data_IF_658611502743
#
_entry.id   IF_658611502743
#
_cell.length_a   1.000
_cell.length_b   1.000
_cell.length_c   1.000
_cell.angle_alpha   90.00
_cell.angle_beta   90.00
_cell.angle_gamma   90.00
#
_symmetry.space_group_name_H-M   'P 1'
#
loop_
_entity.id
_entity.type
_entity.pdbx_description
1 polymer ?
#
# COMPACT_ATOMS: atom_id res chain seq x y z
N UNK A 1 6.53 6.80 13.26
CA UNK A 1 5.70 7.34 12.88
C UNK A 1 4.89 6.25 12.11
N UNK A 2 3.81 5.72 11.87
CA UNK A 2 3.55 4.74 10.86
C UNK A 2 3.81 5.13 9.36
N UNK A 3 3.69 4.14 8.66
CA UNK A 3 3.96 4.59 6.76
C UNK A 3 2.59 5.52 6.30
N UNK A 4 1.27 4.52 6.74
CA UNK A 4 0.24 5.14 6.94
C UNK A 4 -0.20 6.96 7.47
N UNK A 5 0.78 7.19 8.30
CA UNK A 5 1.08 8.69 8.99
C UNK A 5 1.94 9.26 8.07
N UNK A 6 3.09 8.79 7.59
CA UNK A 6 4.02 9.58 6.42
C UNK A 6 3.13 9.65 5.30
N UNK A 7 2.77 9.00 4.96
CA UNK A 7 1.61 9.35 3.54
C UNK A 7 0.76 10.56 3.76
N UNK A 8 -0.25 10.86 4.91
CA UNK A 8 -1.03 11.53 4.95
C UNK A 8 -0.47 13.16 5.65
N UNK A 9 0.89 13.11 5.97
CA UNK A 9 1.39 14.10 6.22
C UNK A 9 2.16 14.68 5.15
N UNK A 10 2.78 13.57 4.29
CA UNK A 10 2.81 14.16 2.57
C UNK A 10 1.76 14.94 1.79
N UNK A 11 1.10 13.89 1.61
CA UNK A 11 -0.78 14.89 1.17
C UNK A 11 -0.84 15.91 1.42
N UNK A 12 -1.07 15.71 3.23
CA UNK A 12 -1.88 17.73 3.73
C UNK A 12 -0.14 18.73 3.20
N UNK A 13 0.74 18.33 3.37
CA UNK A 13 1.97 19.37 3.21
C UNK A 13 1.94 19.96 2.05
N UNK A 14 1.84 19.01 0.52
CA UNK A 14 1.74 19.11 -0.51
C UNK A 14 0.34 19.79 -1.30
N UNK A 15 -0.72 19.68 -0.50
CA UNK A 15 -2.01 20.14 -0.79
C UNK A 15 -1.92 21.41 -0.27
N UNK A 16 -1.36 21.82 1.47
CA UNK A 16 -1.00 22.97 2.17
C UNK A 16 0.05 24.09 1.20
N UNK A 17 1.05 23.40 0.36
CA UNK A 17 2.04 24.00 -0.45
C UNK A 17 1.13 24.69 -1.36
N UNK A 18 0.67 24.08 -2.30
CA UNK A 18 0.18 24.15 -3.61
C UNK A 18 -1.19 25.06 -3.62
N UNK A 19 -1.86 24.88 -2.16
CA UNK A 19 -2.94 25.96 -2.16
C UNK A 19 -1.66 27.26 -1.94
N UNK A 20 -0.83 27.75 -1.00
CA UNK A 20 0.09 28.72 -1.03
C UNK A 20 0.18 29.07 -1.89
N UNK A 21 1.32 29.01 -2.68
CA UNK A 21 1.50 28.71 -4.06
C UNK A 21 0.62 29.74 -5.39
N UNK A 22 -1.20 29.10 -4.76
CA UNK A 22 -1.64 29.54 -5.86
C UNK A 22 -1.97 28.28 -6.88
N UNK A 23 -1.34 27.42 -6.66
CA UNK A 23 -0.93 26.22 -8.07
C UNK A 23 -2.13 25.03 -7.51
N UNK A 24 -3.60 25.41 -6.48
CA UNK A 24 -4.32 24.57 -6.48
C UNK A 24 -5.69 25.31 -7.15
N UNK A 25 -6.34 25.00 -7.71
CA UNK A 25 -7.67 25.41 -7.81
C UNK A 25 -8.44 25.25 -6.95
N UNK A 26 -9.57 26.42 -6.42
CA UNK A 26 -10.71 26.60 -5.83
C UNK A 26 -11.37 25.27 -5.72
N UNK A 27 -11.91 24.90 -7.41
CA UNK A 27 -12.48 23.78 -7.25
C UNK A 27 -11.69 22.71 -6.73
N UNK A 28 -10.50 22.46 -7.36
CA UNK A 28 -9.76 20.83 -6.60
C UNK A 28 -9.83 20.95 -4.75
N UNK A 29 -10.15 22.43 -4.46
CA UNK A 29 -9.98 22.43 -2.86
C UNK A 29 -11.20 22.22 -2.14
N UNK A 30 -12.46 22.52 -3.35
CA UNK A 30 -13.87 22.22 -2.81
C UNK A 30 -13.91 20.89 -2.87
N UNK A 31 -13.19 19.94 -3.75
CA UNK A 31 -13.62 18.87 -3.70
C UNK A 31 -12.85 17.74 -2.64
N UNK A 32 -11.72 18.28 -2.15
CA UNK A 32 -10.85 17.77 -1.33
C UNK A 32 -11.54 17.90 0.02
N UNK A 33 -12.45 19.00 0.55
CA UNK A 33 -12.96 19.31 1.62
C UNK A 33 -13.95 18.24 1.37
N UNK A 34 -15.11 18.45 0.86
CA UNK A 34 -16.41 17.32 0.13
C UNK A 34 -15.71 16.37 0.38
N UNK A 35 -14.28 15.57 -0.31
CA UNK A 35 -14.24 13.90 0.11
C UNK A 35 -13.77 13.98 1.28
N UNK A 36 -13.26 14.59 2.03
CA UNK A 36 -12.79 14.59 3.44
C UNK A 36 -13.93 14.37 4.59
N UNK A 37 -14.70 15.49 4.14
CA UNK A 37 -16.07 15.43 5.32
C UNK A 37 -17.05 14.48 4.83
N UNK A 38 -17.10 13.78 3.34
CA UNK A 38 -18.28 13.25 2.91
C UNK A 38 -17.95 11.44 3.46
N UNK A 39 -16.93 11.52 3.87
CA UNK A 39 -16.11 9.75 3.75
C UNK A 39 -15.87 9.95 5.17
N UNK A 40 -16.35 10.92 6.38
CA UNK A 40 -15.78 10.46 7.26
C UNK A 40 -17.38 9.82 8.11
N UNK A 41 -17.12 9.24 9.28
CA UNK A 41 -18.22 7.90 9.71
C UNK A 41 -19.61 9.04 10.04
N UNK A 42 -19.56 10.30 10.42
CA UNK A 42 -20.23 11.22 10.77
C UNK A 42 -20.36 12.17 9.79
N UNK A 43 -21.45 11.97 9.01
CA UNK A 43 -21.92 13.43 7.48
C UNK A 43 -23.66 13.34 7.70
N UNK A 44 -24.30 13.61 8.61
CA UNK A 44 -25.48 13.96 8.38
C UNK A 44 -26.01 15.15 9.30
N UNK A 45 -27.62 15.36 9.33
CA UNK A 45 -28.40 16.24 9.83
C UNK A 45 -27.64 16.67 11.18
N UNK A 46 -27.97 15.21 12.16
CA UNK A 46 -27.83 14.62 13.09
C UNK A 46 -26.10 15.18 13.99
N UNK A 47 -25.36 15.18 12.74
CA UNK A 47 -23.57 14.89 13.50
C UNK A 47 -22.81 14.95 12.46
N UNK A 48 -22.14 15.79 12.29
CA UNK A 48 -20.85 16.17 11.16
C UNK A 48 -19.71 15.82 12.24
N UNK A 49 -18.88 14.90 12.34
CA UNK A 49 -17.65 15.03 12.84
C UNK A 49 -16.69 13.86 12.33
N UNK A 50 -15.54 14.21 12.42
CA UNK A 50 -14.29 13.21 12.28
C UNK A 50 -13.60 12.73 14.04
N UNK A 51 -13.33 11.13 13.50
CA UNK A 51 -11.87 11.22 14.78
C UNK A 51 -11.34 10.20 13.95
N UNK A 52 -10.25 10.47 14.61
CA UNK A 52 -8.88 10.91 13.81
C UNK A 52 -7.48 10.56 15.23
N UNK A 53 -6.59 9.89 14.71
CA UNK A 53 -4.86 9.86 15.55
C UNK A 53 -4.47 10.50 15.13
N UNK A 54 -4.74 11.24 14.14
CA UNK A 54 -3.58 11.84 13.08
C UNK A 54 -3.97 13.28 13.17
N UNK A 55 -3.05 13.92 13.39
CA UNK A 55 -3.15 15.59 13.94
C UNK A 55 -2.68 16.61 12.74
N UNK A 56 -2.44 16.05 11.75
CA UNK A 56 -2.47 16.94 10.20
C UNK A 56 -4.14 16.61 9.97
N UNK A 57 -4.54 15.75 9.58
CA UNK A 57 -6.13 15.21 9.17
C UNK A 57 -6.95 15.93 10.03
N UNK A 58 -6.77 16.02 11.24
CA UNK A 58 -7.59 16.73 12.36
C UNK A 58 -7.95 18.55 12.07
N UNK A 59 -6.83 18.91 11.63
CA UNK A 59 -6.34 20.28 11.55
C UNK A 59 -6.78 20.64 10.30
N UNK A 60 -6.67 19.84 9.42
CA UNK A 60 -6.96 20.43 7.99
C UNK A 60 -8.18 19.97 7.99
N UNK A 61 -9.25 19.23 8.47
CA UNK A 61 -10.55 19.29 8.85
C UNK A 61 -11.07 20.34 9.75
N UNK A 62 -10.39 21.17 10.55
CA UNK A 62 -10.90 22.26 11.30
C UNK A 62 -11.18 23.06 10.34
N UNK A 63 -9.98 23.43 9.62
CA UNK A 63 -9.50 24.42 8.66
C UNK A 63 -10.66 24.29 7.78
N UNK A 64 -11.21 23.09 7.04
CA UNK A 64 -11.97 23.44 5.81
C UNK A 64 -13.41 24.12 6.88
N UNK A 65 -13.89 23.19 8.17
CA UNK A 65 -14.90 23.29 8.66
C UNK A 65 -15.01 25.14 8.48
N UNK A 66 -13.82 25.54 9.48
CA UNK A 66 -13.87 26.65 9.23
C UNK A 66 -14.06 28.18 8.45
N UNK A 67 -13.27 27.06 7.23
CA UNK A 67 -13.53 28.21 5.85
C UNK A 67 -15.05 28.15 5.24
N UNK A 68 -16.16 27.21 5.55
CA UNK A 68 -17.09 26.91 5.30
C UNK A 68 -17.80 27.80 6.76
N UNK A 69 -17.74 28.05 7.63
CA UNK A 69 -18.30 28.49 8.76
C UNK A 69 -18.25 29.92 9.28
N UNK A 70 -16.91 30.49 8.79
CA UNK A 70 -16.56 31.53 9.49
C UNK A 70 -16.22 31.39 11.11
N UNK A 71 -16.34 30.24 11.31
CA UNK A 71 -15.29 30.08 12.52
C UNK A 71 -15.11 28.05 12.99
N UNK A 72 -14.23 28.42 14.28
CA UNK A 72 -13.50 27.41 14.75
C UNK A 72 -14.33 25.96 14.94
N UNK A 73 -14.43 24.68 14.69
CA UNK A 73 -15.45 24.11 15.35
C UNK A 73 -14.69 23.06 16.72
N UNK A 74 -15.98 22.89 17.19
CA UNK A 74 -15.16 21.91 18.66
C UNK A 74 -13.83 20.59 18.11
N UNK A 75 -12.91 20.77 18.79
CA UNK A 75 -11.93 19.45 19.03
C UNK A 75 -11.15 19.27 20.51
N UNK A 76 -11.79 17.81 20.43
CA UNK A 76 -11.57 17.58 22.00
C UNK A 76 -10.85 16.37 21.69
N UNK A 77 -9.55 16.22 22.94
CA UNK A 77 -8.46 14.99 22.25
C UNK A 77 -8.93 14.09 23.37
N UNK A 78 -8.72 12.86 23.11
CA UNK A 78 -8.93 11.61 24.28
C UNK A 78 -7.62 11.07 24.89
N UNK A 79 -7.16 11.10 25.94
CA UNK A 79 -6.17 10.75 26.84
C UNK A 79 -5.60 9.34 25.85
N UNK A 80 -6.14 8.39 24.90
CA UNK A 80 -5.41 7.57 24.13
C UNK A 80 -5.66 8.16 23.17
N UNK A 81 -5.60 9.39 22.49
CA UNK A 81 -4.47 10.12 21.39
C UNK A 81 -5.51 10.18 20.52
N UNK A 82 -6.43 9.54 20.33
CA UNK A 82 -7.93 10.22 19.32
C UNK A 82 -8.19 11.84 19.67
N UNK A 83 -8.18 12.08 18.86
CA UNK A 83 -8.85 13.83 18.26
C UNK A 83 -10.27 13.73 17.51
N UNK A 84 -10.99 14.39 18.13
CA UNK A 84 -12.63 14.17 17.63
C UNK A 84 -13.04 15.98 16.98
N UNK A 85 -13.20 16.09 15.64
CA UNK A 85 -13.19 17.35 15.12
C UNK A 85 -15.07 17.26 15.03
N UNK A 86 -15.75 18.24 15.74
CA UNK A 86 -17.38 18.08 15.43
C UNK A 86 -17.58 19.68 15.54
N UNK A 87 -18.99 19.40 14.37
CA UNK A 87 -19.65 20.84 14.63
C UNK A 87 -20.76 20.82 15.16
N UNK A 88 -21.08 21.63 15.63
CA UNK A 88 -22.03 22.08 16.97
C UNK A 88 -22.79 22.88 16.35
N UNK A 89 -24.24 22.99 16.71
CA UNK A 89 -25.36 23.65 16.34
C UNK A 89 -26.10 22.86 14.86
N UNK A 90 -27.00 23.26 14.68
CA UNK A 90 -28.25 22.16 14.08
C UNK A 90 -27.85 23.32 12.12
N UNK A 91 -27.54 24.47 12.73
CA UNK A 91 -27.99 26.03 11.49
C UNK A 91 -26.08 25.63 11.05
N UNK A 92 -25.18 25.14 11.75
CA UNK A 92 -23.61 25.11 11.12
C UNK A 92 -23.84 23.99 10.27
N UNK A 93 -24.36 22.59 11.19
CA UNK A 93 -24.49 21.54 9.87
C UNK A 93 -24.98 21.54 8.55
N UNK A 94 -26.16 22.19 8.73
CA UNK A 94 -26.98 22.12 7.79
C UNK A 94 -26.16 22.91 6.41
N UNK A 95 -25.96 24.45 7.20
CA UNK A 95 -24.76 24.78 6.06
C UNK A 95 -24.05 24.34 5.08
N UNK A 96 -23.12 23.34 5.83
CA UNK A 96 -22.07 22.55 5.87
C UNK A 96 -22.86 21.84 4.41
N UNK A 97 -23.87 20.94 4.81
CA UNK A 97 -24.15 20.03 4.33
C UNK A 97 -25.32 20.28 2.95
N UNK A 98 -25.68 22.01 2.71
CA UNK A 98 -26.08 23.12 1.36
C UNK A 98 -25.13 23.39 0.81
N UNK A 99 -23.96 23.37 1.70
CA UNK A 99 -22.34 23.55 0.75
C UNK A 99 -22.06 22.84 -0.37
N UNK A 100 -22.42 21.56 -0.04
CA UNK A 100 -22.77 20.50 -1.14
C UNK A 100 -23.72 19.83 -1.45
N UNK A 101 -24.35 20.23 -1.39
CA UNK A 101 -25.95 20.29 -2.12
C UNK A 101 -26.30 19.08 -1.62
N UNK A 102 -26.22 18.42 0.11
CA UNK A 102 -26.98 17.69 0.59
C UNK A 102 -28.31 18.24 1.80
N UNK A 103 -28.98 17.25 1.73
CA UNK A 103 -30.67 18.05 2.71
C UNK A 103 -30.04 17.65 4.14
N UNK A 104 -29.32 16.56 4.18
CA UNK A 104 -29.06 15.99 5.34
C UNK A 104 -30.08 14.95 6.15
N UNK A 105 -31.14 14.71 5.25
CA UNK A 105 -32.26 13.78 5.22
C UNK A 105 -32.34 12.84 4.10
N UNK A 106 -31.31 12.53 3.75
CA UNK A 106 -31.37 11.33 2.63
C UNK A 106 -31.10 9.96 3.05
N UNK A 107 -32.09 8.86 2.59
CA UNK A 107 -31.75 7.81 3.19
C UNK A 107 -30.29 7.28 3.07
N UNK A 108 -29.74 7.08 1.58
CA UNK A 108 -28.46 6.76 1.60
C UNK A 108 -27.64 7.74 1.05
N UNK A 109 -26.18 7.83 1.91
CA UNK A 109 -25.46 8.67 1.94
C UNK A 109 -24.61 8.41 0.77
N UNK A 110 -24.95 9.52 -0.40
CA UNK A 110 -23.75 9.30 -2.14
C UNK A 110 -23.32 10.10 -2.46
N UNK A 111 -22.61 10.43 -3.44
CA UNK A 111 -21.52 11.33 -3.89
C UNK A 111 -22.55 12.30 -5.09
N UNK A 112 -22.57 13.51 -4.54
CA UNK A 112 -23.40 14.70 -5.40
C UNK A 112 -21.74 14.86 -6.03
N UNK A 113 -22.11 14.66 -7.68
CA UNK A 113 -21.31 14.88 -8.81
C UNK A 113 -21.16 16.44 -8.63
N UNK A 114 -21.97 17.00 -8.59
CA UNK A 114 -21.85 18.86 -8.68
C UNK A 114 -20.97 19.41 -8.09
N UNK A 115 -20.47 18.49 -7.32
CA UNK A 115 -18.98 19.01 -6.56
C UNK A 115 -18.01 18.84 -7.39
N UNK A 116 -17.85 17.93 -8.22
CA UNK A 116 -16.32 18.21 -9.41
C UNK A 116 -17.05 18.51 -10.21
N UNK A 117 -16.19 19.45 -10.70
CA UNK A 117 -16.75 20.70 -11.56
C UNK A 117 -16.02 20.22 -13.15
N UNK A 118 -14.34 19.76 -12.74
CA UNK A 118 -13.60 19.91 -13.93
C UNK A 118 -12.78 18.11 -13.07
N UNK A 119 -12.27 17.82 -14.05
CA UNK A 119 -11.42 16.23 -14.20
C UNK A 119 -10.21 16.22 -13.10
N UNK A 120 -10.33 17.65 -13.27
CA UNK A 120 -8.83 17.81 -11.72
C UNK A 120 -9.45 18.17 -10.62
N UNK A 121 -10.70 17.97 -10.32
CA UNK A 121 -11.46 17.67 -9.05
C UNK A 121 -11.53 15.97 -8.51
N UNK A 122 -11.62 15.01 -9.61
CA UNK A 122 -11.50 13.79 -9.12
C UNK A 122 -10.26 13.08 -8.30
N UNK A 123 -8.95 13.45 -8.62
CA UNK A 123 -7.96 13.70 -7.74
C UNK A 123 -8.37 13.58 -6.30
N UNK A 124 -8.39 15.23 -6.67
CA UNK A 124 -8.65 15.90 -4.94
C UNK A 124 -9.64 15.17 -4.10
N UNK A 125 -10.96 14.90 -4.70
CA UNK A 125 -12.03 14.36 -3.95
C UNK A 125 -11.18 13.20 -3.04
N UNK A 126 -10.52 11.79 -4.67
CA UNK A 126 -9.95 10.50 -3.48
C UNK A 126 -8.67 11.00 -2.64
N UNK A 127 -8.13 12.15 -2.63
CA UNK A 127 -7.21 12.48 -1.77
C UNK A 127 -7.99 12.90 -0.53
N UNK A 128 -8.99 13.50 -0.24
CA UNK A 128 -9.64 13.76 1.43
C UNK A 128 -10.63 12.85 1.91
N UNK A 129 -11.18 11.45 0.73
CA UNK A 129 -11.62 10.56 0.81
C UNK A 129 -10.18 9.08 1.33
N UNK A 130 -9.26 9.12 1.51
CA UNK A 130 -8.56 9.36 1.53
C UNK A 130 -7.72 9.21 3.01
N UNK A 131 -7.61 10.56 3.28
CA UNK A 131 -7.41 11.29 4.72
C UNK A 131 -8.67 10.62 5.61
N UNK A 132 -9.93 10.66 4.83
CA UNK A 132 -10.73 10.38 5.99
C UNK A 132 -10.92 8.70 6.51
N UNK A 133 -10.86 7.68 5.11
CA UNK A 133 -11.31 6.66 5.66
C UNK A 133 -10.43 5.54 5.04
N UNK A 134 -9.19 6.22 4.10
CA UNK A 134 -7.81 5.47 3.83
C UNK A 134 -7.24 5.08 4.55
N UNK A 135 -6.39 3.91 4.81
CA UNK A 135 -5.23 3.12 5.11
C UNK A 135 -4.43 2.88 4.16
N UNK A 136 -3.36 2.54 4.66
CA UNK A 136 -1.88 1.43 3.69
C UNK A 136 -0.85 0.89 4.26
N UNK A 137 -0.19 -0.15 4.24
CA UNK A 137 0.22 -1.04 5.29
C UNK A 137 1.52 -0.48 4.93
N UNK A 138 2.81 -0.65 6.09
CA UNK A 138 3.86 -0.52 5.37
C UNK A 138 4.54 -1.82 4.16
N UNK A 139 4.92 -0.74 3.08
CA UNK A 139 5.65 -1.40 2.01
C UNK A 139 6.74 -2.53 2.28
N UNK A 140 7.53 -2.18 3.26
CA UNK A 140 8.11 -3.67 3.94
C UNK A 140 7.52 -5.13 4.04
N UNK A 141 6.79 -4.87 4.84
CA UNK A 141 5.49 -5.85 4.96
C UNK A 141 4.75 -6.55 3.69
N UNK A 142 3.92 -5.21 3.51
CA UNK A 142 2.71 -6.11 2.15
C UNK A 142 2.39 -4.83 1.29
N UNK A 143 2.11 -4.82 0.31
CA UNK A 143 1.31 -3.74 -0.84
C UNK A 143 -0.01 -3.76 -0.56
N UNK A 144 -0.73 -3.36 0.60
CA UNK A 144 -2.23 -2.68 0.38
C UNK A 144 -2.63 -1.58 1.03
N UNK A 145 -3.22 -1.26 0.04
CA UNK A 145 -4.03 0.34 0.57
C UNK A 145 -5.29 0.31 0.30
N UNK A 146 -6.34 0.45 1.38
CA UNK A 146 -7.71 0.22 1.30
C UNK A 146 -8.05 1.37 1.58
N UNK A 147 -9.64 1.75 1.36
CA UNK A 147 -10.61 2.81 2.07
C UNK A 147 -11.61 1.77 2.35
N UNK A 148 -11.73 2.27 4.00
CA UNK A 148 -13.34 1.35 4.41
C UNK A 148 -14.51 2.34 4.59
N UNK A 149 -15.39 2.26 4.36
CA UNK A 149 -16.40 2.77 3.87
C UNK A 149 -17.62 2.31 4.86
N UNK A 150 -18.15 2.71 5.63
CA UNK A 150 -19.68 2.61 6.10
C UNK A 150 -21.39 2.41 5.25
N UNK A 151 -21.03 3.23 4.17
CA UNK A 151 -22.10 2.94 3.04
C UNK A 151 -21.98 2.61 2.15
N UNK A 152 -22.50 1.39 1.47
CA UNK A 152 -22.78 0.67 0.36
C UNK A 152 -22.46 1.33 -0.87
N UNK A 153 -23.81 2.44 -0.88
CA UNK A 153 -23.75 3.55 -1.80
C UNK A 153 -22.99 4.40 -2.47
N UNK A 154 -22.21 5.08 -1.41
CA UNK A 154 -21.16 5.82 -1.52
C UNK A 154 -19.35 5.01 -1.98
N UNK A 155 -19.59 3.77 -0.99
CA UNK A 155 -18.31 3.06 -2.23
C UNK A 155 -18.24 2.76 -3.56
N UNK A 156 -19.90 2.18 -3.39
CA UNK A 156 -20.12 2.22 -5.32
C UNK A 156 -19.39 3.30 -5.86
N UNK A 157 -20.30 4.45 -5.06
CA UNK A 157 -20.05 5.69 -6.38
C UNK A 157 -18.12 6.16 -6.02
N UNK A 158 -17.54 5.88 -5.01
CA UNK A 158 -16.14 6.19 -5.27
C UNK A 158 -15.49 5.17 -6.50
N UNK A 159 -15.89 3.42 -6.17
CA UNK A 159 -15.45 2.77 -6.85
C UNK A 159 -16.03 3.34 -8.65
N UNK A 160 -16.53 3.58 -8.83
CA UNK A 160 -17.38 4.01 -10.08
C UNK A 160 -16.39 5.59 -10.88
N UNK A 161 -16.21 6.31 -9.75
CA UNK A 161 -15.22 7.21 -10.40
C UNK A 161 -13.83 6.90 -10.36
N UNK A 162 -12.90 6.30 -9.12
CA UNK A 162 -12.06 5.67 -9.76
C UNK A 162 -11.98 4.94 -11.05
N UNK A 163 -13.05 3.89 -11.21
CA UNK A 163 -12.51 3.15 -12.47
C UNK A 163 -12.92 4.21 -13.92
N UNK A 164 -13.14 5.85 -13.94
CA UNK A 164 -13.47 6.48 -15.12
C UNK A 164 -12.21 7.01 -15.20
N UNK A 165 -10.71 7.01 -14.12
CA UNK A 165 -9.86 7.11 -14.45
C UNK A 165 -9.19 6.10 -14.76
N UNK A 166 -9.14 4.71 -14.61
CA UNK A 166 -8.44 3.65 -15.46
C UNK A 166 -7.74 2.87 -13.75
N UNK A 167 -8.44 3.81 -12.65
CA UNK A 167 -7.84 3.35 -11.13
C UNK A 167 -9.18 2.04 -10.52
N UNK A 168 -8.88 0.81 -10.69
CA UNK A 168 -9.64 -0.33 -10.50
C UNK A 168 -9.65 -0.85 -9.09
N UNK A 169 -10.18 -0.26 -8.09
CA UNK A 169 -9.88 -0.96 -6.90
C UNK A 169 -10.81 -2.45 -6.81
N UNK A 170 -10.71 -3.32 -5.93
CA UNK A 170 -11.24 -4.56 -5.29
C UNK A 170 -11.53 -4.27 -4.37
N UNK A 171 -13.19 -5.01 -4.34
CA UNK A 171 -14.12 -5.06 -3.58
C UNK A 171 -14.59 -5.78 -2.68
N UNK A 172 -14.47 -5.89 -1.11
CA UNK A 172 -14.96 -6.80 -0.38
C UNK A 172 -15.68 -6.06 0.94
N UNK A 173 -16.24 -6.74 1.60
CA UNK A 173 -17.61 -6.95 2.93
C UNK A 173 -16.48 -7.48 4.41
N UNK A 174 -16.45 -6.50 4.73
CA UNK A 174 -15.75 -6.71 6.20
C UNK A 174 -16.55 -6.19 7.41
N UNK A 175 -16.97 -7.77 8.10
CA UNK A 175 -17.59 -7.27 9.77
C UNK A 175 -18.37 -5.81 9.08
N UNK A 176 -19.29 -6.37 8.22
CA UNK A 176 -20.18 -5.04 8.08
C UNK A 176 -19.94 -3.59 7.31
N UNK A 177 -18.99 -3.23 6.64
CA UNK A 177 -18.06 -2.39 6.15
C UNK A 177 -17.62 -2.31 5.01
N UNK A 178 -17.83 -1.43 3.50
CA UNK A 178 -17.71 -1.80 2.65
C UNK A 178 -16.18 -1.19 2.30
N UNK A 179 -15.10 -2.39 2.18
CA UNK A 179 -13.78 -1.60 1.52
C UNK A 179 -13.51 -2.25 0.29
N UNK A 180 -12.84 -0.89 -0.20
CA UNK A 180 -11.82 -0.99 -1.61
C UNK A 180 -10.54 -0.97 -1.47
N UNK A 181 -10.17 -1.69 -2.38
CA UNK A 181 -8.65 -2.36 -2.04
C UNK A 181 -7.81 -2.41 -2.78
N UNK A 182 -6.36 -2.01 -2.81
CA UNK A 182 -5.29 -2.38 -3.70
C UNK A 182 -4.57 -3.22 -2.98
N UNK A 183 -3.46 -4.08 -3.91
CA UNK A 183 -2.76 -5.40 -3.31
C UNK A 183 -1.73 -5.42 -4.10
N UNK A 184 -1.58 -4.60 -5.00
CA UNK A 184 -0.78 -4.84 -6.67
C UNK A 184 0.37 -3.51 -6.10
N UNK A 185 1.65 -4.00 -5.80
CA UNK A 185 2.36 -2.41 -5.50
C UNK A 185 2.04 -1.24 -6.77
N UNK A 186 1.89 -1.52 -8.32
CA UNK A 186 2.00 -0.97 -9.39
C UNK A 186 0.42 0.16 -9.22
N UNK A 187 -0.75 -0.49 -9.09
CA UNK A 187 -1.75 0.09 -8.53
C UNK A 187 -1.35 0.66 -7.28
N UNK A 188 -0.78 0.65 -6.39
CA UNK A 188 -0.96 1.66 -5.13
C UNK A 188 -0.07 2.45 -5.37
N UNK A 189 1.35 2.26 -6.17
CA UNK A 189 2.01 3.30 -6.71
C UNK A 189 1.68 4.44 -7.55
N UNK A 190 0.64 3.53 -8.33
CA UNK A 190 -0.03 4.76 -9.05
C UNK A 190 -1.30 5.48 -8.64
N UNK A 191 -1.88 5.23 -7.64
CA UNK A 191 -3.08 5.86 -6.94
C UNK A 191 -2.06 7.09 -5.98
N UNK A 192 -1.24 6.49 -5.75
CA UNK A 192 -0.45 7.59 -4.82
C UNK A 192 0.13 8.96 -5.16
N UNK A 193 0.42 8.69 -6.64
CA UNK A 193 1.18 9.70 -7.64
C UNK A 193 -0.11 10.65 -8.11
N UNK A 194 -1.48 9.54 -7.88
CA UNK A 194 -2.44 10.26 -8.28
C UNK A 194 -3.41 11.08 -7.36
N UNK A 195 -3.04 10.92 -6.21
CA UNK A 195 -3.32 11.31 -4.93
C UNK A 195 -2.62 12.68 -4.58
N UNK A 196 -1.62 12.67 -5.21
CA UNK A 196 0.00 13.93 -4.95
C UNK A 196 0.40 13.21 -3.77
N UNK A 197 1.00 11.85 -3.82
CA UNK A 197 1.73 11.78 -3.26
C UNK A 197 2.99 10.89 -3.43
N UNK A 198 3.54 11.69 -4.01
CA UNK A 198 4.80 10.44 -5.16
C UNK A 198 5.89 10.66 -4.69
N UNK A 199 6.44 10.83 -3.01
CA UNK A 199 7.43 10.34 -2.56
C UNK A 199 7.27 9.14 -2.00
N UNK A 200 6.05 9.15 -1.20
CA UNK A 200 5.65 7.41 -0.71
C UNK A 200 5.44 6.56 -1.77
N UNK A 201 4.92 7.28 -3.05
CA UNK A 201 5.21 6.33 -4.15
C UNK A 201 6.58 5.64 -4.43
N UNK A 202 7.53 6.56 -4.74
CA UNK A 202 8.64 6.07 -5.20
C UNK A 202 9.29 5.22 -3.96
N UNK A 203 9.16 5.29 -2.40
CA UNK A 203 9.19 4.78 -1.49
C UNK A 203 9.31 3.26 -1.68
N UNK A 204 7.87 2.97 -2.12
CA UNK A 204 7.38 2.09 -2.78
C UNK A 204 8.11 1.30 -3.80
N UNK A 205 8.50 2.16 -4.67
CA UNK A 205 9.33 1.37 -5.79
C UNK A 205 10.84 0.67 -5.46
N UNK A 206 11.29 2.00 -4.74
CA UNK A 206 12.52 1.34 -4.04
C UNK A 206 12.73 0.08 -2.87
N UNK A 207 11.71 -0.06 -2.27
CA UNK A 207 11.10 -0.83 -1.20
C UNK A 207 11.17 -2.45 -2.36
N UNK A 208 10.19 -2.39 -3.42
CA UNK A 208 9.98 -3.38 -3.84
C UNK A 208 11.61 -4.17 -4.81
N UNK A 209 12.11 -2.88 -5.59
CA UNK A 209 13.48 -3.18 -6.20
C UNK A 209 14.87 -3.95 -5.46
N UNK A 210 14.75 -3.16 -3.93
CA UNK A 210 15.42 -3.96 -2.74
C UNK A 210 14.34 -5.56 -2.45
N UNK A 211 13.67 -5.61 -2.32
CA UNK A 211 12.77 -7.21 -2.49
C UNK A 211 13.29 -8.28 -3.70
N UNK A 212 13.38 -7.76 -4.40
CA UNK A 212 13.38 -8.36 -5.88
C UNK A 212 14.49 -9.00 -5.93
N UNK A 213 15.75 -7.58 -5.91
CA UNK A 213 17.60 -7.77 -5.66
C UNK A 213 17.69 -8.98 -5.07
N UNK A 214 17.00 -8.70 -3.55
CA UNK A 214 16.97 -10.19 -2.23
C UNK A 214 17.04 -11.44 -2.78
N UNK A 215 15.64 -11.04 -3.03
CA UNK A 215 15.36 -12.34 -3.58
C UNK A 215 15.89 -13.24 -5.22
N UNK A 216 16.26 -12.72 -5.91
CA UNK A 216 16.97 -12.70 -6.71
C UNK A 216 18.88 -13.69 -6.45
N UNK A 217 19.50 -13.07 -5.52
CA UNK A 217 20.37 -13.18 -4.88
C UNK A 217 20.35 -14.58 -3.77
N UNK A 218 19.01 -14.49 -3.25
CA UNK A 218 18.89 -15.86 -2.52
C UNK A 218 18.58 -17.14 -3.58
N UNK A 219 17.76 -16.70 -4.30
CA UNK A 219 17.87 -18.04 -5.28
C UNK A 219 18.53 -18.60 -6.16
N UNK A 220 19.84 -17.63 -6.73
CA UNK A 220 20.87 -17.85 -6.79
C UNK A 220 21.94 -18.85 -5.32
N UNK A 221 22.10 -17.94 -4.81
CA UNK A 221 22.59 -18.90 -3.36
C UNK A 221 22.11 -20.07 -3.48
N UNK A 222 20.64 -20.30 -2.89
CA UNK A 222 20.17 -21.65 -3.00
C UNK A 222 20.24 -22.53 -4.27
N UNK A 223 20.18 -22.56 -5.37
CA UNK A 223 20.75 -23.52 -7.02
C UNK A 223 22.23 -23.16 -6.52
N UNK A 224 22.95 -22.72 -6.35
CA UNK A 224 24.24 -23.18 -5.88
C UNK A 224 24.54 -24.02 -4.84
N UNK A 225 24.08 -23.51 -3.70
CA UNK A 225 24.31 -24.99 -2.52
C UNK A 225 23.85 -25.97 -2.92
N UNK A 226 22.46 -26.31 -3.50
CA UNK A 226 21.89 -27.84 -3.96
C UNK A 226 22.62 -28.45 -5.09
N UNK A 227 23.48 -27.47 -6.11
CA UNK A 227 24.37 -28.02 -7.02
C UNK A 227 25.34 -28.63 -6.02
N UNK A 228 26.03 -27.65 -5.11
CA UNK A 228 27.81 -28.60 -4.38
C UNK A 228 26.90 -29.60 -3.63
N UNK A 229 25.94 -29.21 -2.78
CA UNK A 229 25.58 -30.54 -2.00
C UNK A 229 25.38 -31.66 -2.83
N UNK A 230 24.99 -31.65 -3.90
CA UNK A 230 24.21 -33.15 -5.26
C UNK A 230 25.94 -32.90 -5.33
N UNK A 231 26.64 -32.66 -6.12
CA UNK A 231 27.93 -32.78 -6.40
C UNK A 231 29.11 -33.51 -5.64
N UNK A 232 28.99 -32.88 -3.86
CA UNK A 232 29.42 -33.66 -3.12
C UNK A 232 28.80 -35.08 -2.15
N UNK A 233 27.49 -35.23 -2.83
CA UNK A 233 27.11 -36.76 -3.02
C UNK A 233 27.38 -37.59 -3.60
N UNK A 234 27.41 -36.81 -4.88
CA UNK A 234 28.09 -37.87 -6.39
C UNK A 234 29.54 -38.30 -6.07
N UNK A 235 30.31 -37.36 -5.23
CA UNK A 235 31.80 -37.53 -4.94
C UNK A 235 31.80 -38.53 -3.62
N UNK A 236 31.05 -38.63 -3.00
CA UNK A 236 31.31 -39.11 -1.68
C UNK A 236 31.37 -41.38 -2.17
N UNK A 237 29.69 -40.73 -2.88
CA UNK A 237 29.76 -42.39 -3.63
C UNK A 237 30.32 -42.72 -4.21
N UNK A 238 30.98 -41.99 -4.95
CA UNK A 238 31.71 -42.71 -6.44
C UNK A 238 33.09 -43.37 -5.30
N UNK A 239 33.10 -42.14 -4.51
CA UNK A 239 34.56 -42.68 -3.59
C UNK A 239 34.54 -43.71 -2.10
N UNK A 240 33.03 -44.22 -2.26
CA UNK A 240 32.57 -45.81 -1.64
C UNK A 240 33.14 -46.69 -2.46
N UNK A 241 32.59 -46.48 -3.18
CA UNK A 241 32.39 -47.61 -4.61
C UNK A 241 34.03 -47.64 -4.85
N UNK A 242 34.81 -47.44 -5.21
CA UNK A 242 36.13 -46.88 -5.75
C UNK A 242 36.89 -47.92 -4.84
N UNK A 243 36.35 -47.66 -2.84
CA UNK A 243 36.96 -48.09 -1.98
C UNK A 243 36.16 -49.56 -1.71
N UNK A 244 35.60 -49.62 -2.33
CA UNK A 244 34.78 -51.32 -2.30
C UNK A 244 35.11 -52.09 -2.90
N UNK A 245 35.64 -51.66 -3.99
CA UNK A 245 35.99 -52.49 -5.52
C UNK A 245 37.60 -52.75 -5.45
N UNK A 246 38.02 -51.65 -4.65
CA UNK A 246 39.82 -52.11 -4.32
C UNK A 246 39.82 -52.84 -3.08
N UNK A 247 39.21 -53.07 -2.57
CA UNK A 247 39.31 -53.87 -0.90
C UNK A 247 39.02 -55.31 -1.54
N UNK A 248 37.93 -55.68 -2.30
CA UNK A 248 37.11 -57.24 -2.80
C UNK A 248 38.18 -57.47 -4.02
N UNK A 249 38.57 -56.69 -5.09
CA UNK A 249 38.86 -57.11 -6.14
C UNK A 249 40.07 -56.76 -6.80
N UNK A 250 40.53 -55.98 -5.93
CA UNK A 250 41.40 -54.47 -7.07
C UNK A 250 41.31 -53.99 -7.86
N UNK A 251 41.29 -52.63 -8.11
CA UNK A 251 41.65 -51.60 -8.59
C UNK A 251 41.91 -52.06 -10.37
N UNK A 252 43.02 -53.47 -10.77
CA UNK A 252 43.12 -53.95 -11.71
C UNK A 252 41.60 -54.99 -12.27
N UNK A 253 40.79 -54.77 -11.81
CA UNK A 253 39.39 -55.32 -12.29
C UNK A 253 38.67 -54.58 -12.93
N UNK A 254 38.75 -52.93 -13.30
CA UNK A 254 38.28 -52.21 -14.15
C UNK A 254 38.89 -51.92 -15.16
N UNK A 255 38.51 -51.19 -16.69
CA UNK A 255 39.63 -51.11 -17.52
C UNK A 255 40.04 -50.06 -17.45
N UNK A 256 41.01 -49.76 -17.97
CA UNK A 256 41.91 -48.73 -17.73
C UNK A 256 42.04 -47.38 -17.61
N UNK A 257 41.08 -46.88 -18.52
CA UNK A 257 40.15 -45.83 -18.19
C UNK A 257 39.53 -45.68 -16.95
N UNK A 258 39.12 -46.30 -16.25
CA UNK A 258 38.13 -46.27 -15.16
C UNK A 258 39.47 -46.42 -13.83
N UNK A 259 40.13 -46.87 -14.09
CA UNK A 259 41.92 -47.19 -13.21
C UNK A 259 42.27 -45.88 -13.23
N UNK A 260 42.23 -44.92 -14.45
CA UNK A 260 43.13 -43.82 -13.77
C UNK A 260 42.03 -42.47 -13.38
N UNK A 261 41.11 -42.76 -13.98
CA UNK A 261 39.63 -41.97 -13.32
C UNK A 261 39.55 -42.59 -11.59
N UNK A 262 39.43 -43.63 -11.77
CA UNK A 262 39.39 -43.80 -9.78
C UNK A 262 40.54 -43.37 -9.56
N UNK A 263 41.40 -43.54 -9.93
CA UNK A 263 42.86 -43.27 -9.08
C UNK A 263 43.19 -41.40 -8.87
N UNK A 264 42.33 -40.72 -10.14
CA UNK A 264 42.04 -39.22 -10.21
C UNK A 264 41.27 -38.76 -8.94
N UNK A 265 40.54 -39.39 -9.17
CA UNK A 265 38.86 -39.29 -8.06
C UNK A 265 39.33 -39.78 -6.40
N UNK A 266 40.41 -40.50 -5.90
CA UNK A 266 40.67 -40.81 -4.69
C UNK A 266 41.87 -39.84 -4.69
N UNK A 267 42.74 -38.89 -5.33
CA UNK A 267 43.44 -37.91 -4.91
C UNK A 267 42.60 -36.87 -4.71
N UNK A 268 41.66 -36.49 -5.56
CA UNK A 268 41.00 -35.23 -5.49
C UNK A 268 39.73 -35.66 -4.99
N UNK A 269 39.20 -35.81 -4.17
CA UNK A 269 37.90 -36.18 -3.48
C UNK A 269 37.31 -34.99 -3.33
N UNK A 270 37.60 -33.58 -3.26
CA UNK A 270 36.26 -32.37 -3.68
C UNK A 270 36.14 -31.99 -4.96
N UNK A 271 36.74 -32.97 -5.86
CA UNK A 271 36.51 -32.45 -7.53
C UNK A 271 35.27 -32.59 -7.69
N UNK A 272 34.42 -31.59 -8.75
CA UNK A 272 33.48 -32.54 -9.64
C UNK A 272 34.25 -33.03 -10.16
N UNK A 273 33.03 -33.81 -11.49
CA UNK A 273 33.19 -34.74 -12.40
C UNK A 273 34.04 -33.90 -13.80
N UNK A 274 33.92 -33.09 -13.41
CA UNK A 274 34.05 -31.89 -15.01
C UNK A 274 35.35 -30.74 -14.73
N UNK A 275 36.20 -31.42 -13.34
CA UNK A 275 37.30 -31.22 -13.06
C UNK A 275 38.22 -32.09 -12.85
N UNK A 276 37.60 -33.41 -13.19
CA UNK A 276 38.51 -34.47 -13.51
C UNK A 276 38.64 -34.88 -14.70
N UNK A 277 37.85 -34.06 -16.01
CA UNK A 277 38.03 -34.88 -17.17
C UNK A 277 37.94 -33.47 -17.85
#
# INVERSE_FOLDING_TARGET
MSFASDVKDEIIEKSELARMCGGMKECCIHAEMYGLLLFCRDFSANRICIKTEHSGVASLYAGFVQKILGRKPKIEKSSAGNIRVSVRGEADRQKILETFGHTGSEITRRLNRANLEFECCIPALIRGAFLSCGTITNPEKDYHLEFVISHKVLCDNLKKLMNEVDIYPKYVVRKGVHVLYFKDSEKVEDLLTYMGAPDSSLEIMGTKMYKDMRNKVNRKMNFENANSSRAFDAAYRQIEAIRFIEKEKGLGYLSNDLIELAKLRLMNEDYSLKELG
#
